data_IF_408780721303
#
_entry.id   IF_408780721303
#
_cell.length_a   1.000
_cell.length_b   1.000
_cell.length_c   1.000
_cell.angle_alpha   90.00
_cell.angle_beta   90.00
_cell.angle_gamma   90.00
#
_symmetry.space_group_name_H-M   'P 1'
#
loop_
_entity.id
_entity.type
_entity.pdbx_description
1 polymer ?
#
# COMPACT_ATOMS: atom_id res chain seq x y z
N UNK A 1 0.21 -0.68 -14.78
CA UNK A 1 -0.35 -2.00 -14.68
C UNK A 1 0.36 -2.94 -13.90
N UNK A 2 -0.13 -3.33 -12.85
CA UNK A 2 0.48 -3.93 -11.69
C UNK A 2 0.22 -5.63 -12.21
N UNK A 3 1.85 -6.12 -12.23
CA UNK A 3 2.17 -7.17 -12.61
C UNK A 3 1.01 -8.69 -11.80
N UNK A 4 0.52 -9.06 -12.29
CA UNK A 4 -0.49 -10.47 -12.04
C UNK A 4 -0.11 -11.47 -10.55
N UNK A 5 1.06 -11.03 -10.25
CA UNK A 5 1.91 -11.77 -9.40
C UNK A 5 2.69 -11.63 -8.20
N UNK A 6 2.71 -10.08 -7.91
CA UNK A 6 3.09 -9.49 -6.80
C UNK A 6 2.99 -9.98 -5.56
N UNK A 7 3.72 -10.13 -5.13
CA UNK A 7 3.97 -10.87 -3.54
C UNK A 7 3.44 -9.52 -2.48
N UNK A 8 2.91 -10.11 -1.19
CA UNK A 8 1.94 -8.93 -0.22
C UNK A 8 3.26 -8.00 -0.30
N UNK A 9 4.44 -7.89 -0.07
CA UNK A 9 5.46 -7.31 0.37
C UNK A 9 5.69 -6.28 -1.07
N UNK A 10 5.66 -6.99 -2.25
CA UNK A 10 5.77 -5.46 -3.12
C UNK A 10 4.81 -5.29 -3.59
N UNK A 11 3.70 -5.32 -3.46
CA UNK A 11 2.45 -4.78 -3.52
C UNK A 11 2.43 -3.57 -2.37
N UNK A 12 2.65 -4.26 -0.78
CA UNK A 12 2.57 -3.18 -0.08
C UNK A 12 3.81 -1.96 -0.38
N UNK A 13 5.32 -2.54 -1.10
CA UNK A 13 5.99 -1.46 -1.28
C UNK A 13 5.48 -0.51 -2.43
N UNK A 14 5.25 -0.94 -3.43
CA UNK A 14 4.45 -0.25 -4.75
C UNK A 14 3.60 0.80 -3.99
N UNK A 15 2.69 -0.05 -3.19
CA UNK A 15 0.98 0.82 -2.24
C UNK A 15 2.38 2.13 -1.76
N UNK A 16 3.19 2.36 -1.01
CA UNK A 16 3.83 2.71 -0.31
C UNK A 16 4.83 3.94 -0.90
N UNK A 17 5.21 3.54 -1.86
CA UNK A 17 5.90 4.14 -3.17
C UNK A 17 4.99 5.43 -3.74
N UNK A 18 3.80 4.88 -4.05
CA UNK A 18 2.91 5.94 -5.42
C UNK A 18 3.00 7.38 -3.89
N UNK A 19 3.25 8.13 -5.01
CA UNK A 19 3.02 10.04 -4.25
C UNK A 19 1.84 10.17 -3.79
N UNK A 20 0.67 9.68 -4.30
CA UNK A 20 -0.62 9.86 -3.60
C UNK A 20 -0.85 9.74 -2.41
N UNK A 21 -0.46 7.91 -2.30
CA UNK A 21 -0.21 7.34 -0.84
C UNK A 21 0.50 8.19 0.13
N UNK A 22 1.58 8.20 -0.51
CA UNK A 22 2.74 9.23 0.35
C UNK A 22 2.00 10.70 0.88
N UNK A 23 1.21 11.15 0.07
CA UNK A 23 0.58 12.44 0.50
C UNK A 23 -0.91 12.41 1.24
N UNK A 24 -1.04 11.17 1.14
CA UNK A 24 -2.27 10.39 2.29
C UNK A 24 -1.92 10.37 3.56
N UNK A 25 -0.67 10.02 3.70
CA UNK A 25 -0.23 9.24 4.66
C UNK A 25 0.92 9.99 5.33
N UNK A 26 0.96 10.93 4.56
CA UNK A 26 1.84 12.33 5.52
C UNK A 26 1.18 12.94 6.34
N UNK A 27 1.96 12.87 7.42
CA UNK A 27 1.51 13.48 8.82
C UNK A 27 0.68 12.27 10.17
N UNK A 28 0.34 11.04 9.19
CA UNK A 28 -0.56 10.38 9.50
C UNK A 28 -0.06 9.51 10.23
N UNK A 29 -0.22 8.30 11.42
CA UNK A 29 0.50 7.01 11.92
C UNK A 29 0.11 6.20 11.08
N UNK A 30 1.07 5.27 10.24
CA UNK A 30 0.57 3.79 9.76
C UNK A 30 0.63 2.93 11.05
N UNK A 31 -0.91 2.28 11.18
CA UNK A 31 -1.47 1.34 12.37
C UNK A 31 -1.48 0.00 11.28
N UNK A 32 -1.74 -0.09 10.23
CA UNK A 32 -1.60 -1.69 9.57
C UNK A 32 -1.38 -1.87 8.40
N UNK A 33 -0.96 -1.95 7.37
CA UNK A 33 -0.82 -2.50 6.40
C UNK A 33 -1.63 -3.66 5.68
N UNK A 34 -2.71 -4.18 4.78
CA UNK A 34 -3.40 -4.93 4.56
C UNK A 34 -3.22 -5.29 3.14
N UNK A 35 -2.06 -5.85 2.70
CA UNK A 35 -1.81 -6.27 1.11
C UNK A 35 -2.84 -7.83 0.64
N UNK A 36 -3.44 -7.56 -0.36
CA UNK A 36 -4.47 -8.47 -1.06
C UNK A 36 -3.22 -8.92 -1.61
N UNK A 37 -3.38 -9.63 -2.50
CA UNK A 37 -2.76 -9.53 -3.66
C UNK A 37 -4.00 -9.73 -4.89
N UNK A 38 -3.80 -9.62 -6.15
CA UNK A 38 -4.71 -9.61 -6.89
C UNK A 38 -6.45 -8.94 -6.44
N UNK A 39 -6.23 -8.25 -5.37
CA UNK A 39 -7.41 -7.72 -5.40
C UNK A 39 -7.57 -6.20 -4.92
N UNK A 40 -6.26 -5.73 -3.49
CA UNK A 40 -6.32 -4.59 -3.15
C UNK A 40 -5.48 -4.31 -1.88
N UNK A 41 -4.98 -3.47 -1.84
CA UNK A 41 -4.00 -2.81 -0.51
C UNK A 41 -5.02 -1.79 0.44
N UNK A 42 -4.91 -2.32 1.72
CA UNK A 42 -5.61 -1.44 3.06
C UNK A 42 -4.94 -0.24 3.82
N UNK A 43 -4.65 0.72 3.59
CA UNK A 43 -3.52 1.15 4.91
C UNK A 43 -4.71 1.80 5.95
N UNK A 44 -3.98 1.14 6.79
CA UNK A 44 -5.01 2.06 7.90
C UNK A 44 -4.11 2.87 8.36
N UNK A 45 -4.31 4.55 8.70
CA UNK A 45 -3.57 5.23 9.39
C UNK A 45 -4.76 6.13 10.34
N UNK A 46 -3.36 6.78 11.09
CA UNK A 46 -4.45 7.59 12.19
C UNK A 46 -4.36 8.99 12.40
#
# INVERSE_FOLDING_TARGET
>A
MVAKDLSREELQEIALADEKVKAEIDGKEIVKVIAVPNKLVNIVVK
#
